data_IF_170290044639
#
_entry.id   IF_170290044639
#
_cell.length_a   1.000
_cell.length_b   1.000
_cell.length_c   1.000
_cell.angle_alpha   90.00
_cell.angle_beta   90.00
_cell.angle_gamma   90.00
#
_symmetry.space_group_name_H-M   'P 1'
#
loop_
_entity.id
_entity.type
_entity.pdbx_description
1 polymer ?
#
# COMPACT_ATOMS: atom_id res chain seq x y z
N UNK A 1 -37.21 -1.38 14.95
CA UNK A 1 -37.48 -1.39 12.99
C UNK A 1 -37.93 -0.72 12.28
N UNK A 2 -37.84 -0.51 11.36
CA UNK A 2 -38.58 1.23 10.62
C UNK A 2 -38.55 0.43 9.58
N UNK A 3 -39.90 0.75 8.84
CA UNK A 3 -40.56 0.21 7.75
C UNK A 3 -40.58 1.77 6.89
N UNK A 4 -39.89 1.48 5.78
CA UNK A 4 -39.51 2.66 4.49
C UNK A 4 -40.47 3.18 3.80
N UNK A 5 -41.58 3.90 3.30
CA UNK A 5 -42.14 3.90 2.10
C UNK A 5 -41.70 4.92 1.16
N UNK A 6 -40.89 4.37 0.46
CA UNK A 6 -40.00 5.28 -0.45
C UNK A 6 -41.09 5.55 -1.27
N UNK A 7 -41.56 6.57 -1.79
CA UNK A 7 -42.40 7.28 -3.11
C UNK A 7 -41.27 8.50 -3.75
N UNK A 8 -40.44 8.83 -3.68
CA UNK A 8 -39.32 9.60 -3.85
C UNK A 8 -39.40 10.07 -5.73
N UNK A 9 -39.44 9.21 -6.35
CA UNK A 9 -40.05 8.85 -7.90
C UNK A 9 -41.16 9.14 -8.53
N UNK A 10 -42.03 9.47 -7.45
CA UNK A 10 -43.48 9.59 -7.97
C UNK A 10 -43.87 8.98 -9.07
N UNK A 11 -43.46 7.95 -9.81
CA UNK A 11 -44.06 6.67 -10.70
C UNK A 11 -45.10 6.21 -10.65
N UNK A 12 -45.64 6.24 -9.79
CA UNK A 12 -47.21 5.01 -8.91
C UNK A 12 -46.54 4.15 -8.50
N UNK A 13 -45.12 3.73 -8.78
CA UNK A 13 -44.68 2.74 -7.56
C UNK A 13 -44.45 3.03 -6.35
N UNK A 14 -44.63 2.68 -5.22
CA UNK A 14 -43.93 2.73 -4.07
C UNK A 14 -42.82 1.28 -3.19
N UNK A 15 -41.73 1.84 -3.33
CA UNK A 15 -40.93 0.94 -2.90
C UNK A 15 -41.15 0.99 -0.76
N UNK A 16 -41.02 -0.41 -0.71
CA UNK A 16 -41.51 -0.74 0.51
C UNK A 16 -40.03 -1.36 1.28
N UNK A 17 -38.94 -1.06 1.89
CA UNK A 17 -37.99 -0.97 2.62
C UNK A 17 -38.06 -1.60 4.43
N UNK A 18 -37.71 -2.66 4.95
CA UNK A 18 -37.80 -2.60 6.18
C UNK A 18 -36.29 -2.97 6.32
N UNK A 19 -35.94 -1.98 7.41
CA UNK A 19 -34.62 -1.98 8.09
C UNK A 19 -34.95 -2.27 9.65
N UNK A 20 -34.10 -3.22 9.86
CA UNK A 20 -34.02 -3.53 11.45
C UNK A 20 -32.92 -3.49 12.10
N UNK A 21 -32.31 -2.05 12.88
CA UNK A 21 -31.38 -2.07 13.51
C UNK A 21 -31.05 -3.41 14.92
N UNK A 22 -30.36 -4.46 14.44
CA UNK A 22 -30.49 -4.62 16.25
C UNK A 22 -29.32 -4.46 16.87
N UNK A 23 -29.82 -4.27 18.49
CA UNK A 23 -28.96 -3.76 19.57
C UNK A 23 -29.34 -4.72 20.68
N UNK A 24 -28.33 -5.41 20.97
CA UNK A 24 -28.10 -6.05 22.05
C UNK A 24 -27.96 -5.44 23.15
N UNK A 25 -29.27 -5.81 23.72
CA UNK A 25 -29.29 -5.22 25.08
C UNK A 25 -29.11 -6.54 26.19
N UNK A 26 -27.46 -6.01 26.50
CA UNK A 26 -26.37 -6.82 27.39
C UNK A 26 -27.12 -7.40 28.44
N UNK A 27 -28.11 -6.85 29.19
CA UNK A 27 -29.05 -7.32 30.58
C UNK A 27 -29.78 -7.65 30.36
N UNK A 28 -30.66 -8.80 29.73
CA UNK A 28 -31.64 -9.51 30.73
C UNK A 28 -32.10 -9.26 32.14
N UNK A 29 -32.55 -8.09 32.30
CA UNK A 29 -33.42 -8.99 34.13
C UNK A 29 -34.07 -9.67 34.35
N UNK A 30 -33.38 -11.03 34.49
CA UNK A 30 -33.88 -12.14 34.71
C UNK A 30 -32.58 -13.16 35.24
N UNK A 31 -33.46 -14.25 36.16
CA UNK A 31 -31.71 -15.22 36.05
C UNK A 31 -31.85 -15.97 34.61
N UNK A 32 -30.33 -15.86 34.51
CA UNK A 32 -29.74 -16.16 33.23
C UNK A 32 -29.31 -17.82 33.85
N UNK A 33 -30.38 -18.81 33.56
CA UNK A 33 -29.02 -20.20 33.78
C UNK A 33 -28.13 -20.45 32.63
N UNK A 34 -27.19 -19.96 32.98
CA UNK A 34 -25.80 -20.22 32.02
C UNK A 34 -26.00 -21.54 32.14
N UNK A 35 -26.13 -22.29 31.21
CA UNK A 35 -25.75 -23.82 30.78
C UNK A 35 -23.86 -23.58 31.31
N UNK A 36 -23.48 -24.27 32.35
CA UNK A 36 -21.99 -24.26 33.05
C UNK A 36 -21.03 -24.09 31.69
N UNK A 37 -21.10 -24.67 30.76
CA UNK A 37 -20.06 -24.28 29.43
C UNK A 37 -19.68 -22.70 28.77
N UNK A 38 -20.87 -21.98 28.94
CA UNK A 38 -20.69 -20.91 28.31
C UNK A 38 -19.43 -19.84 28.70
N UNK A 39 -19.66 -19.80 30.17
CA UNK A 39 -18.59 -18.84 30.85
C UNK A 39 -17.63 -19.30 30.58
N UNK A 40 -16.90 -20.16 30.82
CA UNK A 40 -15.26 -20.70 30.29
C UNK A 40 -15.54 -20.77 29.01
N UNK A 41 -16.07 -20.93 27.86
CA UNK A 41 -15.68 -20.54 26.56
C UNK A 41 -14.89 -18.81 26.74
N UNK A 42 -16.09 -17.91 26.93
CA UNK A 42 -15.62 -16.65 27.11
C UNK A 42 -14.46 -16.19 27.47
N UNK A 43 -14.15 -16.84 28.77
CA UNK A 43 -12.93 -16.34 29.02
C UNK A 43 -11.52 -16.98 28.37
N UNK A 44 -11.93 -18.51 27.64
CA UNK A 44 -10.81 -18.81 26.83
C UNK A 44 -10.68 -17.87 25.70
N UNK A 45 -11.45 -17.16 25.57
CA UNK A 45 -11.33 -16.29 24.11
C UNK A 45 -10.83 -15.28 24.49
N UNK A 46 -11.48 -14.43 25.39
CA UNK A 46 -11.18 -13.46 26.33
C UNK A 46 -9.15 -13.69 26.50
N UNK A 47 -8.41 -14.53 26.97
CA UNK A 47 -7.58 -15.09 27.11
C UNK A 47 -6.55 -15.17 25.79
N UNK A 48 -6.94 -15.78 24.80
CA UNK A 48 -6.41 -16.13 23.50
C UNK A 48 -6.11 -14.43 22.97
N UNK A 49 -7.00 -13.48 23.09
CA UNK A 49 -7.33 -12.10 22.40
C UNK A 49 -6.15 -11.05 23.17
N UNK A 50 -5.98 -11.50 24.63
CA UNK A 50 -4.93 -11.10 25.37
C UNK A 50 -3.70 -11.59 25.02
N UNK A 51 -3.14 -13.11 24.26
CA UNK A 51 -2.23 -13.54 24.16
C UNK A 51 -1.72 -12.99 22.39
N UNK A 52 -2.75 -13.38 22.00
CA UNK A 52 -2.50 -12.36 19.76
C UNK A 52 -2.09 -10.78 20.65
N UNK A 53 -2.65 -10.39 21.35
CA UNK A 53 -1.91 -8.83 21.40
C UNK A 53 -0.58 -8.83 21.50
N UNK A 54 -0.16 -9.43 22.87
CA UNK A 54 0.92 -9.83 23.15
C UNK A 54 2.17 -10.01 22.21
N UNK A 55 1.59 -11.28 21.67
CA UNK A 55 2.46 -11.36 20.50
C UNK A 55 2.50 -10.71 19.86
N UNK A 56 1.46 -9.87 18.98
CA UNK A 56 2.00 -8.62 17.71
C UNK A 56 2.37 -7.81 18.55
N UNK A 57 1.80 -7.24 19.75
CA UNK A 57 3.22 -6.35 20.32
C UNK A 57 4.53 -6.16 19.87
N UNK A 58 5.07 -7.94 20.53
CA UNK A 58 6.28 -8.16 20.74
C UNK A 58 6.83 -7.91 19.16
N UNK A 59 6.41 -8.59 18.21
CA UNK A 59 6.64 -8.18 17.01
C UNK A 59 6.70 -7.22 16.19
N UNK A 60 6.13 -6.60 16.64
CA UNK A 60 5.69 -4.87 16.11
C UNK A 60 6.80 -4.50 16.84
N UNK A 61 7.31 -4.55 17.99
CA UNK A 61 8.33 -3.69 18.52
C UNK A 61 9.84 -4.27 17.69
N UNK A 62 9.95 -5.65 17.71
CA UNK A 62 11.20 -6.55 16.90
C UNK A 62 11.21 -6.00 15.37
N UNK A 63 10.05 -5.41 14.69
CA UNK A 63 9.97 -5.43 13.63
C UNK A 63 10.66 -3.66 13.52
N UNK A 64 9.73 -2.93 13.95
CA UNK A 64 10.03 -1.81 14.09
C UNK A 64 11.63 -1.60 14.30
N UNK A 65 12.35 -2.37 15.21
CA UNK A 65 13.59 -1.90 15.59
C UNK A 65 14.48 -2.46 14.35
N UNK A 66 14.01 -3.40 13.12
CA UNK A 66 15.00 -3.73 12.41
C UNK A 66 14.67 -2.73 11.26
N UNK A 67 13.28 -2.49 11.22
CA UNK A 67 13.08 -1.35 10.52
C UNK A 67 14.00 0.13 10.47
N UNK A 68 13.85 0.10 11.84
CA UNK A 68 14.98 1.27 12.45
C UNK A 68 16.50 1.02 12.13
N UNK A 69 17.02 0.16 12.27
CA UNK A 69 18.30 -0.23 11.70
C UNK A 69 18.43 -0.09 10.51
N UNK A 70 17.68 -0.57 9.77
CA UNK A 70 18.06 -0.51 8.00
C UNK A 70 17.80 0.76 7.48
N UNK A 71 17.13 2.09 7.97
CA UNK A 71 16.73 2.96 7.73
C UNK A 71 18.22 3.97 8.27
N UNK A 72 18.99 3.39 9.35
CA UNK A 72 19.93 4.32 10.08
C UNK A 72 21.06 3.78 9.03
N UNK A 73 20.97 2.61 8.19
CA UNK A 73 21.82 1.86 7.73
C UNK A 73 22.39 2.85 6.53
N UNK A 74 20.89 2.85 6.15
CA UNK A 74 20.99 4.04 4.44
C UNK A 74 21.17 4.99 4.59
N UNK A 75 21.22 5.79 6.12
CA UNK A 75 21.61 7.08 6.02
C UNK A 75 23.31 7.15 6.16
N UNK A 76 23.80 6.53 6.92
CA UNK A 76 25.43 6.36 7.08
C UNK A 76 25.97 5.59 5.87
N UNK A 77 25.08 4.76 5.04
CA UNK A 77 25.98 4.37 3.61
C UNK A 77 25.76 5.56 2.83
N UNK A 78 24.45 6.48 2.87
CA UNK A 78 24.30 7.63 1.96
C UNK A 78 25.48 8.54 2.40
N UNK A 79 25.67 8.78 3.43
CA UNK A 79 26.96 9.66 3.64
C UNK A 79 28.23 9.10 3.25
N UNK A 80 28.67 8.06 3.37
CA UNK A 80 29.53 7.14 2.58
C UNK A 80 29.95 7.36 1.22
N UNK A 81 29.03 6.86 0.50
CA UNK A 81 29.35 6.37 -0.88
C UNK A 81 29.08 8.32 -1.28
N UNK A 82 28.62 9.27 -0.42
CA UNK A 82 29.01 10.94 -0.75
C UNK A 82 30.05 11.40 -0.43
N UNK A 83 30.75 10.96 0.37
CA UNK A 83 31.65 11.09 0.75
C UNK A 83 33.07 10.82 0.22
N UNK A 84 32.82 9.64 0.44
CA UNK A 84 34.29 8.60 -0.55
C UNK A 84 34.23 8.46 -2.11
N UNK A 85 33.08 8.27 -2.56
CA UNK A 85 32.64 7.50 -4.10
C UNK A 85 32.61 9.29 -4.82
N UNK A 86 31.92 10.09 -4.07
CA UNK A 86 31.47 11.59 -5.04
C UNK A 86 30.39 11.12 -5.88
N UNK A 87 29.38 10.17 -5.62
CA UNK A 87 28.52 10.25 -6.27
C UNK A 87 27.01 10.20 -5.43
N UNK A 88 25.91 10.34 -5.82
CA UNK A 88 24.56 9.84 -4.92
C UNK A 88 24.30 8.55 -5.57
N UNK A 89 23.65 7.94 -4.25
CA UNK A 89 22.81 6.53 -4.40
C UNK A 89 21.44 6.89 -5.30
N UNK A 90 20.99 5.84 -6.42
CA UNK A 90 19.86 5.63 -7.24
C UNK A 90 18.78 5.47 -6.24
N UNK A 91 18.04 6.11 -6.38
CA UNK A 91 16.57 6.18 -5.59
C UNK A 91 16.16 3.84 -5.84
N UNK A 92 16.54 3.43 -6.30
CA UNK A 92 16.31 2.23 -6.46
C UNK A 92 17.10 1.35 -5.58
N UNK A 93 18.39 1.42 -5.40
CA UNK A 93 19.74 1.30 -4.70
C UNK A 93 18.91 2.11 -3.42
N UNK A 94 18.34 2.85 -3.20
CA UNK A 94 18.15 3.26 -1.78
C UNK A 94 16.99 1.98 -1.19
N UNK A 95 15.87 1.98 -2.16
CA UNK A 95 14.60 0.84 -1.52
C UNK A 95 15.56 -0.10 -1.54
N UNK A 96 16.18 -1.00 -1.80
CA UNK A 96 16.91 -2.23 -1.19
C UNK A 96 17.28 -2.43 0.28
N UNK A 97 17.26 -1.09 0.64
CA UNK A 97 17.51 -1.15 2.39
C UNK A 97 16.23 -1.49 2.82
N UNK A 98 15.47 -1.26 2.46
CA UNK A 98 13.41 -0.87 2.47
C UNK A 98 13.03 -2.59 2.33
N UNK A 99 13.34 -3.75 3.27
CA UNK A 99 12.83 -4.98 3.42
C UNK A 99 11.06 -4.68 3.40
N UNK A 100 10.67 -4.77 2.03
CA UNK A 100 8.94 -5.04 1.89
C UNK A 100 8.32 -5.80 2.91
N UNK A 101 9.02 -7.25 3.32
CA UNK A 101 8.27 -8.10 4.29
C UNK A 101 8.12 -7.61 5.70
N UNK A 102 9.10 -6.62 6.03
CA UNK A 102 8.89 -6.38 7.68
C UNK A 102 8.01 -5.07 7.43
N UNK A 103 7.92 -4.29 6.75
CA UNK A 103 6.91 -3.26 6.40
C UNK A 103 5.37 -4.16 6.33
N UNK A 104 5.36 -5.07 5.56
CA UNK A 104 4.33 -5.53 5.40
C UNK A 104 3.69 -6.35 6.67
N UNK A 105 4.50 -7.09 7.64
CA UNK A 105 4.45 -7.47 8.95
C UNK A 105 4.16 -6.41 9.94
N UNK A 106 4.28 -5.01 10.13
CA UNK A 106 4.33 -4.19 10.68
C UNK A 106 3.03 -3.49 10.76
N UNK A 107 2.49 -3.45 9.01
CA UNK A 107 1.03 -2.98 8.89
C UNK A 107 -0.04 -4.44 9.18
N UNK A 108 0.57 -5.26 9.02
CA UNK A 108 -0.26 -6.50 9.61
C UNK A 108 -0.58 -6.70 11.45
N UNK A 109 0.70 -6.33 11.81
CA UNK A 109 0.54 -6.39 13.46
C UNK A 109 -0.29 -5.21 13.76
N UNK A 110 -0.08 -3.70 13.14
CA UNK A 110 -1.04 -2.51 13.52
C UNK A 110 -2.62 -3.05 13.08
N UNK A 111 -2.84 -4.11 12.35
CA UNK A 111 -4.28 -4.11 11.81
C UNK A 111 -4.71 -5.09 13.16
N UNK A 112 -4.14 -5.74 13.28
CA UNK A 112 -4.18 -7.06 14.23
C UNK A 112 -4.42 -6.37 16.07
N UNK A 113 -3.59 -5.72 16.10
CA UNK A 113 -3.76 -4.86 17.66
C UNK A 113 -4.97 -3.40 17.76
N UNK A 114 -5.44 -2.93 16.30
CA UNK A 114 -6.65 -2.27 16.33
C UNK A 114 -7.84 -2.91 16.54
N UNK A 115 -7.67 -4.05 15.60
CA UNK A 115 -8.66 -4.89 15.54
C UNK A 115 -9.03 -6.06 16.89
N UNK A 116 -8.15 -6.18 17.03
CA UNK A 116 -8.43 -6.83 18.46
C UNK A 116 -8.46 -5.89 20.07
N UNK A 117 -8.27 -4.31 20.22
CA UNK A 117 -8.25 -3.33 20.96
C UNK A 117 -9.91 -3.28 20.57
N UNK A 118 -10.45 -2.96 19.40
CA UNK A 118 -12.19 -2.80 18.90
C UNK A 118 -12.55 -4.23 19.34
N UNK A 119 -12.03 -5.59 19.65
CA UNK A 119 -12.86 -6.24 19.96
C UNK A 119 -13.23 -6.55 21.23
N UNK A 120 -12.26 -6.61 22.16
CA UNK A 120 -12.27 -5.97 23.16
C UNK A 120 -13.09 -4.90 24.26
N UNK A 121 -12.93 -4.10 23.56
CA UNK A 121 -13.86 -3.06 23.78
C UNK A 121 -15.03 -3.38 23.45
N UNK A 122 -15.92 -3.76 22.61
CA UNK A 122 -17.29 -4.70 22.31
C UNK A 122 -17.61 -5.56 23.61
N UNK A 123 -16.51 -6.24 23.66
CA UNK A 123 -16.61 -7.21 25.28
C UNK A 123 -17.30 -7.00 26.40
N UNK A 124 -16.80 -5.80 26.35
CA UNK A 124 -16.97 -4.52 27.77
C UNK A 124 -17.71 -3.16 27.35
N UNK A 125 -18.20 -3.48 26.74
CA UNK A 125 -19.17 -2.40 26.24
C UNK A 125 -20.31 -2.56 25.37
N UNK A 126 -21.69 -1.70 25.45
CA UNK A 126 -22.72 -1.89 24.77
C UNK A 126 -22.41 -2.22 23.33
N UNK A 127 -23.13 -3.16 22.75
CA UNK A 127 -22.73 -3.54 21.79
C UNK A 127 -23.03 -2.30 20.42
N UNK A 128 -21.98 -1.86 19.77
CA UNK A 128 -21.75 -1.14 18.35
C UNK A 128 -21.91 -2.25 17.14
N UNK A 129 -22.30 -2.15 16.46
CA UNK A 129 -22.77 -2.54 14.45
C UNK A 129 -21.23 -2.19 14.60
N UNK A 130 -20.78 -0.77 14.28
CA UNK A 130 -19.58 -0.25 13.62
C UNK A 130 -18.49 -0.43 14.10
N UNK A 131 -18.48 -0.38 14.86
CA UNK A 131 -17.08 -1.13 16.14
C UNK A 131 -16.84 -2.77 15.50
N UNK A 132 -18.12 -3.62 15.74
CA UNK A 132 -17.85 -4.99 15.20
C UNK A 132 -17.42 -4.79 13.92
N UNK A 133 -18.03 -4.16 12.87
CA UNK A 133 -17.96 -4.49 11.51
C UNK A 133 -16.22 -3.99 11.12
N UNK A 134 -15.78 -2.74 11.75
CA UNK A 134 -14.15 -2.16 11.78
C UNK A 134 -13.79 -3.23 12.26
N UNK A 135 -13.74 -3.85 13.60
CA UNK A 135 -13.29 -5.15 14.12
C UNK A 135 -12.71 -6.01 12.80
N UNK A 136 -13.96 -6.55 12.60
CA UNK A 136 -14.22 -7.70 11.42
C UNK A 136 -12.68 -7.60 10.09
N UNK A 137 -13.14 -6.25 9.57
CA UNK A 137 -12.24 -6.04 8.68
C UNK A 137 -11.22 -5.89 8.76
N UNK A 138 -10.49 -5.72 10.07
CA UNK A 138 -9.16 -4.97 10.79
C UNK A 138 -8.65 -6.48 10.40
N UNK A 139 -9.19 -7.73 11.71
CA UNK A 139 -8.75 -8.73 11.98
C UNK A 139 -8.80 -9.81 10.44
N UNK A 140 -9.46 -9.37 9.83
CA UNK A 140 -9.79 -9.89 8.35
C UNK A 140 -8.11 -10.28 7.38
N UNK A 141 -8.24 -8.48 7.60
CA UNK A 141 -7.24 -8.05 6.89
C UNK A 141 -5.97 -8.70 7.71
N UNK A 142 -5.59 -8.24 8.45
CA UNK A 142 -4.78 -8.98 9.86
C UNK A 142 -4.13 -10.20 9.31
N UNK A 143 -4.93 -11.06 9.37
CA UNK A 143 -5.08 -12.81 9.25
C UNK A 143 -4.69 -13.02 7.46
N UNK A 144 -5.41 -12.22 6.65
CA UNK A 144 -4.59 -12.14 5.37
C UNK A 144 -3.53 -11.95 5.17
N UNK A 145 -2.71 -10.92 5.39
CA UNK A 145 -1.61 -10.52 5.63
C UNK A 145 -0.56 -11.23 6.50
N UNK A 146 -0.27 -12.14 7.56
CA UNK A 146 -0.29 -12.83 8.42
C UNK A 146 0.53 -13.99 7.18
N UNK A 147 -0.63 -14.87 6.30
CA UNK A 147 -0.60 -15.50 5.77
C UNK A 147 0.26 -15.92 4.43
N UNK A 148 -0.07 -14.10 4.20
CA UNK A 148 0.76 -13.77 2.67
C UNK A 148 2.51 -13.29 3.54
N UNK A 149 2.43 -12.92 4.64
CA UNK A 149 3.85 -13.12 5.69
C UNK A 149 4.21 -14.38 5.88
N UNK A 150 3.59 -15.36 5.43
CA UNK A 150 4.52 -16.95 5.81
C UNK A 150 5.28 -17.16 4.43
N UNK A 151 4.91 -16.46 3.30
CA UNK A 151 5.15 -16.64 1.95
C UNK A 151 6.85 -16.31 1.74
N UNK A 152 6.69 -15.69 2.47
CA UNK A 152 8.46 -15.69 3.49
C UNK A 152 9.52 -15.98 3.81
N UNK A 153 8.86 -17.04 4.52
CA UNK A 153 9.43 -18.02 4.85
C UNK A 153 9.68 -19.42 3.98
N UNK A 154 8.84 -19.09 3.17
CA UNK A 154 9.29 -20.14 1.91
C UNK A 154 10.19 -19.68 1.04
N UNK A 155 10.34 -18.14 0.90
CA UNK A 155 12.14 -18.02 0.08
C UNK A 155 13.11 -18.58 0.64
N UNK A 156 13.41 -19.19 2.06
CA UNK A 156 14.19 -20.09 2.49
C UNK A 156 14.89 -20.61 1.90
N UNK A 157 13.65 -21.97 1.01
CA UNK A 157 13.81 -22.64 -0.27
C UNK A 157 14.32 -22.36 -1.34
N UNK A 158 15.36 -22.25 -2.53
CA UNK A 158 16.32 -22.18 -3.46
C UNK A 158 14.94 -21.95 -4.73
N UNK A 159 14.03 -23.54 -4.78
CA UNK A 159 12.81 -23.40 -5.42
C UNK A 159 12.19 -22.30 -5.60
N UNK A 160 11.84 -21.74 -4.21
CA UNK A 160 10.57 -21.13 -4.42
C UNK A 160 11.00 -19.58 -4.16
N UNK A 161 11.96 -19.52 -3.97
CA UNK A 161 12.58 -17.90 -4.30
C UNK A 161 12.91 -17.50 -5.57
N UNK A 162 12.83 -18.49 -6.53
CA UNK A 162 12.94 -18.00 -8.07
C UNK A 162 11.82 -17.39 -8.59
N UNK A 163 10.48 -18.15 -7.94
CA UNK A 163 9.05 -17.86 -7.70
C UNK A 163 8.56 -16.31 -7.56
N UNK A 164 8.63 -16.06 -6.21
CA UNK A 164 8.86 -14.98 -5.47
C UNK A 164 9.83 -13.76 -5.87
N UNK A 165 10.98 -13.48 -6.58
CA UNK A 165 11.61 -13.12 -7.50
C UNK A 165 10.82 -12.66 -8.94
N UNK A 166 10.36 -13.67 -9.64
CA UNK A 166 9.97 -13.84 -10.76
C UNK A 166 8.89 -12.52 -10.64
N UNK A 167 7.98 -12.69 -9.40
CA UNK A 167 7.03 -11.34 -9.36
C UNK A 167 7.26 -10.82 -8.87
N UNK A 168 8.30 -10.17 -8.13
CA UNK A 168 9.25 -9.02 -7.75
C UNK A 168 9.77 -7.96 -8.91
N UNK A 169 10.42 -9.08 -10.30
CA UNK A 169 10.95 -8.25 -11.09
C UNK A 169 10.14 -7.88 -11.88
N UNK A 170 9.24 -8.81 -12.35
CA UNK A 170 8.14 -8.80 -13.56
C UNK A 170 6.94 -7.49 -12.89
N UNK A 171 6.90 -7.32 -11.84
CA UNK A 171 5.71 -6.55 -11.13
C UNK A 171 5.80 -4.80 -12.13
N UNK A 172 7.08 -4.32 -12.35
CA UNK A 172 6.67 -3.28 -12.64
C UNK A 172 6.66 -2.91 -14.44
N UNK A 173 6.75 -4.11 -14.92
CA UNK A 173 6.65 -4.02 -16.32
C UNK A 173 5.21 -4.73 -16.62
N UNK A 174 4.96 -5.34 -15.72
CA UNK A 174 3.39 -5.79 -16.06
C UNK A 174 2.38 -4.06 -15.40
N UNK A 175 2.84 -3.46 -14.14
CA UNK A 175 2.26 -2.25 -14.16
C UNK A 175 1.73 -1.68 -15.40
N UNK A 176 3.09 -1.35 -15.68
CA UNK A 176 2.68 -0.67 -17.21
C UNK A 176 2.14 -0.92 -18.17
N UNK A 177 1.99 -2.24 -18.47
CA UNK A 177 1.11 -2.83 -19.43
C UNK A 177 -0.52 -2.79 -18.70
N UNK A 178 -0.69 -3.30 -18.13
CA UNK A 178 -1.78 -3.13 -16.84
C UNK A 178 -2.46 -1.65 -16.75
N UNK A 179 -1.73 -0.82 -16.90
CA UNK A 179 -1.91 0.80 -16.86
C UNK A 179 -2.41 0.84 -17.98
N UNK A 180 -2.17 0.42 -19.42
CA UNK A 180 -2.80 0.93 -20.43
C UNK A 180 -4.05 -0.04 -21.11
N UNK A 181 -3.85 -1.53 -20.43
CA UNK A 181 -4.84 -2.00 -20.40
C UNK A 181 -6.43 -1.57 -19.37
N UNK A 182 -5.89 -0.81 -18.49
CA UNK A 182 -6.96 -0.04 -17.64
C UNK A 182 -7.67 1.19 -18.15
N UNK A 183 -6.88 1.64 -19.26
CA UNK A 183 -7.20 3.26 -20.13
C UNK A 183 -8.44 2.47 -21.03
N UNK A 184 -7.85 1.26 -22.05
CA UNK A 184 -9.35 0.34 -22.12
C UNK A 184 -10.42 0.00 -21.65
N UNK A 185 -9.93 -0.57 -20.60
CA UNK A 185 -11.25 -1.15 -19.98
C UNK A 185 -12.07 -0.45 -19.22
N UNK A 186 -11.44 1.19 -19.03
CA UNK A 186 -12.63 2.20 -18.44
C UNK A 186 -13.05 2.98 -19.80
N UNK A 187 -12.74 2.74 -20.94
CA UNK A 187 -13.83 3.30 -21.96
C UNK A 187 -14.94 2.24 -22.71
N UNK A 188 -14.40 1.04 -21.96
CA UNK A 188 -15.55 -0.10 -22.13
C UNK A 188 -16.63 0.15 -21.37
N UNK A 189 -15.71 0.57 -20.09
CA UNK A 189 -16.82 0.32 -18.72
C UNK A 189 -18.00 1.73 -18.90
N UNK A 190 -17.30 3.23 -19.48
CA UNK A 190 -18.31 3.73 -19.33
C UNK A 190 -19.21 3.48 -20.81
N UNK A 191 -18.94 3.19 -21.72
CA UNK A 191 -19.34 2.68 -23.15
C UNK A 191 -20.56 1.46 -22.83
N UNK A 192 -20.41 0.51 -22.01
CA UNK A 192 -21.27 -0.36 -21.68
C UNK A 192 -22.21 0.12 -20.79
N UNK A 193 -21.90 1.15 -19.92
CA UNK A 193 -22.74 2.00 -18.85
C UNK A 193 -23.47 2.67 -19.82
N UNK A 194 -23.10 3.99 -20.26
CA UNK A 194 -24.42 4.37 -21.52
C UNK A 194 -25.13 3.55 -21.97
N UNK A 195 -24.49 2.92 -23.34
CA UNK A 195 -25.35 2.32 -24.32
C UNK A 195 -26.17 0.86 -23.42
N UNK A 196 -25.74 0.34 -22.53
CA UNK A 196 -26.36 -1.02 -22.31
C UNK A 196 -27.17 -0.67 -20.67
N UNK A 197 -26.62 0.28 -20.25
CA UNK A 197 -27.27 0.53 -18.59
C UNK A 197 -28.92 0.83 -18.80
N UNK A 198 -29.47 1.24 -19.33
CA UNK A 198 -31.12 1.48 -19.86
C UNK A 198 -31.72 0.58 -19.52
N UNK A 199 -31.00 -0.53 -20.20
CA UNK A 199 -31.64 -1.99 -20.85
C UNK A 199 -31.37 -3.18 -20.24
N UNK A 200 -30.13 -3.17 -19.26
CA UNK A 200 -29.64 -4.69 -17.91
C UNK A 200 -29.44 -3.80 -17.04
N UNK A 201 -29.66 -4.95 -16.05
CA UNK A 201 -29.68 -4.47 -14.79
C UNK A 201 -28.35 -4.36 -14.30
N UNK A 202 -27.65 -5.17 -14.94
CA UNK A 202 -26.01 -5.20 -14.45
C UNK A 202 -25.24 -4.75 -14.65
N UNK A 203 -25.88 -3.51 -15.99
CA UNK A 203 -24.89 -2.18 -16.00
C UNK A 203 -25.49 -1.19 -15.44
N UNK A 204 -26.51 -0.81 -14.64
CA UNK A 204 -27.25 0.28 -14.17
C UNK A 204 -26.76 1.20 -13.24
N UNK A 205 -25.32 0.74 -13.01
CA UNK A 205 -24.69 1.79 -12.35
C UNK A 205 -23.04 1.64 -12.61
N UNK A 206 -22.30 2.45 -12.58
CA UNK A 206 -20.95 2.55 -13.10
C UNK A 206 -19.92 0.64 -12.59
N UNK A 207 -20.50 0.96 -10.63
CA UNK A 207 -20.01 -0.20 -10.07
C UNK A 207 -20.40 -1.16 -10.33
N UNK A 208 -21.63 -1.73 -10.66
CA UNK A 208 -22.53 -2.94 -10.97
C UNK A 208 -21.73 -3.40 -12.44
N UNK A 209 -21.85 -2.23 -13.46
CA UNK A 209 -20.90 -2.41 -14.63
C UNK A 209 -19.33 -3.05 -14.78
N UNK A 210 -19.04 -2.66 -13.79
CA UNK A 210 -17.21 -2.78 -13.58
C UNK A 210 -17.25 -4.06 -12.50
N UNK A 211 -18.55 -4.67 -11.73
CA UNK A 211 -18.33 -6.14 -11.33
C UNK A 211 -18.87 -7.28 -12.55
N UNK A 212 -19.48 -6.88 -13.26
CA UNK A 212 -19.96 -7.46 -14.46
C UNK A 212 -18.99 -7.26 -15.16
N UNK A 213 -18.06 -6.52 -15.81
CA UNK A 213 -17.17 -6.52 -16.86
C UNK A 213 -16.04 -7.41 -16.53
N UNK A 214 -15.77 -7.03 -14.91
CA UNK A 214 -14.35 -7.81 -14.38
C UNK A 214 -14.63 -9.25 -14.37
N UNK A 215 -16.24 -9.58 -14.27
CA UNK A 215 -16.72 -10.90 -14.42
C UNK A 215 -16.32 -11.96 -15.74
N UNK A 216 -16.93 -10.84 -16.63
CA UNK A 216 -16.96 -11.30 -18.09
C UNK A 216 -15.53 -11.81 -18.27
N UNK A 217 -14.52 -10.62 -18.02
CA UNK A 217 -12.66 -10.92 -18.29
C UNK A 217 -12.48 -12.33 -17.55
N UNK A 218 -13.08 -12.40 -16.43
CA UNK A 218 -12.64 -13.96 -15.93
C UNK A 218 -13.54 -15.02 -16.99
N UNK A 219 -14.26 -15.01 -17.90
CA UNK A 219 -15.25 -15.87 -18.13
C UNK A 219 -16.18 -16.40 -17.48
N UNK A 220 -17.11 -15.46 -16.47
CA UNK A 220 -18.02 -15.67 -15.84
C UNK A 220 -19.20 -14.87 -16.12
N UNK A 221 -20.25 -15.53 -15.93
CA UNK A 221 -21.68 -15.18 -16.43
C UNK A 221 -21.97 -14.49 -17.85
N UNK A 222 -21.46 -15.52 -18.62
CA UNK A 222 -21.33 -14.68 -20.21
C UNK A 222 -22.83 -14.66 -20.65
N UNK A 223 -23.15 -15.78 -20.71
CA UNK A 223 -24.55 -16.33 -21.21
C UNK A 223 -25.53 -15.42 -20.26
N UNK A 224 -25.87 -15.46 -18.94
CA UNK A 224 -26.31 -14.61 -18.91
C UNK A 224 -26.73 -13.35 -19.28
N UNK A 225 -25.33 -12.26 -19.51
CA UNK A 225 -25.54 -10.83 -19.63
C UNK A 225 -25.87 -10.83 -21.25
N UNK A 226 -25.72 -12.26 -21.81
CA UNK A 226 -26.74 -11.83 -23.11
C UNK A 226 -28.15 -11.59 -23.10
N UNK A 227 -28.51 -12.87 -21.78
CA UNK A 227 -29.92 -12.66 -21.67
C UNK A 227 -30.49 -11.45 -21.18
N UNK A 228 -29.83 -11.33 -20.03
CA UNK A 228 -30.27 -9.95 -19.55
C UNK A 228 -30.42 -8.70 -20.56
N UNK A 229 -30.17 -8.62 -21.44
CA UNK A 229 -29.96 -7.39 -22.54
C UNK A 229 -31.29 -7.54 -23.19
N UNK A 230 -32.48 -6.59 -22.93
CA UNK A 230 -33.82 -6.52 -22.94
C UNK A 230 -33.88 -6.53 -24.59
N UNK A 231 -34.63 -7.82 -25.04
CA UNK A 231 -34.96 -8.03 -26.46
C UNK A 231 -36.07 -7.09 -27.02
N UNK A 232 -37.23 -6.32 -26.33
CA UNK A 232 -37.56 -5.29 -26.60
C UNK A 232 -37.24 -4.32 -28.31
N UNK A 233 -35.67 -3.88 -28.16
CA UNK A 233 -35.14 -3.68 -29.21
C UNK A 233 -34.37 -4.37 -29.75
N UNK A 234 -34.59 -4.76 -30.90
CA UNK A 234 -33.71 -5.61 -32.17
C UNK A 234 -32.02 -5.14 -31.88
N UNK A 235 -31.98 -3.05 -32.61
CA UNK A 235 -30.74 -2.34 -32.59
C UNK A 235 -29.83 -2.58 -31.25
N UNK A 236 -30.99 -2.36 -29.93
CA UNK A 236 -29.78 -2.58 -28.72
C UNK A 236 -29.67 -3.82 -28.56
N UNK A 237 -29.94 -5.15 -28.95
CA UNK A 237 -29.58 -6.85 -28.83
C UNK A 237 -28.31 -6.82 -29.60
N UNK A 238 -28.78 -6.09 -31.36
CA UNK A 238 -27.45 -6.58 -31.91
C UNK A 238 -26.20 -5.63 -31.40
N UNK A 239 -26.25 -4.16 -30.73
CA UNK A 239 -25.29 -3.12 -30.53
C UNK A 239 -24.70 -3.70 -28.83
N UNK A 240 -25.41 -4.58 -27.69
CA UNK A 240 -24.96 -4.85 -26.74
C UNK A 240 -24.76 -6.27 -27.26
N UNK A 241 -25.09 -6.94 -28.05
CA UNK A 241 -24.21 -8.16 -28.03
C UNK A 241 -22.41 -8.34 -28.71
N UNK A 242 -22.69 -7.58 -29.65
CA UNK A 242 -21.26 -7.23 -30.23
C UNK A 242 -20.51 -6.59 -29.57
N UNK A 243 -21.11 -5.46 -28.48
CA UNK A 243 -20.32 -4.80 -27.48
C UNK A 243 -19.59 -6.06 -26.78
N UNK A 244 -19.96 -7.05 -26.39
CA UNK A 244 -19.49 -7.79 -24.95
C UNK A 244 -19.10 -8.87 -25.75
N UNK A 245 -19.16 -9.46 -27.51
CA UNK A 245 -18.22 -9.95 -27.77
C UNK A 245 -16.91 -9.51 -28.58
N UNK A 246 -16.77 -8.14 -28.91
CA UNK A 246 -15.43 -7.57 -29.34
C UNK A 246 -15.17 -7.25 -27.76
N UNK A 247 -16.11 -6.55 -26.37
CA UNK A 247 -15.17 -6.81 -25.02
C UNK A 247 -13.94 -8.32 -25.02
N UNK A 248 -15.35 -9.50 -24.66
CA UNK A 248 -14.52 -10.46 -24.54
C UNK A 248 -13.59 -10.85 -25.44
N UNK A 249 -13.70 -10.47 -26.95
CA UNK A 249 -12.56 -11.22 -27.90
C UNK A 249 -11.11 -10.59 -27.61
N UNK A 250 -11.05 -9.21 -27.02
CA UNK A 250 -10.04 -8.05 -27.00
C UNK A 250 -9.46 -8.88 -25.49
N UNK A 251 -10.17 -8.83 -24.52
CA UNK A 251 -9.62 -8.79 -23.07
C UNK A 251 -9.38 -10.10 -22.93
N UNK A 252 -10.05 -11.37 -23.66
CA UNK A 252 -9.89 -12.43 -23.20
C UNK A 252 -8.63 -13.01 -24.00
N UNK A 253 -8.81 -13.17 -25.36
CA UNK A 253 -7.69 -13.24 -26.17
C UNK A 253 -6.47 -12.61 -26.83
N UNK A 254 -6.74 -11.48 -26.38
CA UNK A 254 -5.45 -10.66 -26.33
C UNK A 254 -4.85 -9.82 -25.17
N UNK A 255 -5.53 -9.36 -24.42
CA UNK A 255 -5.11 -8.44 -23.04
C UNK A 255 -4.59 -9.91 -22.55
N UNK A 256 -5.40 -10.77 -21.51
CA UNK A 256 -5.31 -12.44 -21.00
C UNK A 256 -3.85 -12.80 -21.68
N UNK A 257 -4.03 -12.68 -22.41
CA UNK A 257 -2.70 -13.89 -23.46
C UNK A 257 -1.56 -13.18 -23.48
N UNK A 258 -1.71 -11.71 -23.69
CA UNK A 258 -0.27 -11.22 -23.47
C UNK A 258 0.44 -10.77 -21.95
N UNK A 259 -1.09 -10.88 -21.35
CA UNK A 259 -0.71 -10.57 -19.70
C UNK A 259 0.55 -12.04 -19.20
N UNK A 260 -0.03 -13.05 -19.71
CA UNK A 260 0.50 -14.23 -19.41
C UNK A 260 1.79 -14.35 -20.14
N UNK A 261 1.95 -13.72 -21.48
CA UNK A 261 2.99 -13.94 -22.24
C UNK A 261 3.90 -13.02 -21.39
N UNK A 262 3.84 -12.16 -20.76
CA UNK A 262 4.73 -10.80 -19.70
C UNK A 262 5.15 -11.92 -18.59
N UNK A 263 4.38 -12.38 -18.11
CA UNK A 263 4.69 -13.09 -16.97
C UNK A 263 5.89 -14.30 -17.07
N UNK A 264 5.45 -15.41 -18.38
CA UNK A 264 6.29 -16.10 -18.66
C UNK A 264 7.52 -16.19 -19.28
N UNK A 265 8.04 -14.48 -19.99
CA UNK A 265 9.15 -14.04 -20.40
C UNK A 265 9.76 -13.88 -19.32
N UNK A 266 9.31 -12.74 -18.33
CA UNK A 266 10.04 -12.62 -16.72
C UNK A 266 10.11 -14.18 -16.19
N UNK A 267 9.41 -15.40 -16.06
CA UNK A 267 10.16 -16.47 -15.69
C UNK A 267 11.62 -17.14 -16.31
N UNK A 268 11.29 -17.03 -17.38
CA UNK A 268 12.34 -17.79 -18.14
C UNK A 268 13.32 -17.18 -18.06
N UNK A 269 13.70 -15.72 -18.53
CA UNK A 269 14.70 -14.36 -17.70
C UNK A 269 15.09 -14.82 -16.82
N UNK A 270 14.34 -15.40 -15.73
CA UNK A 270 14.42 -15.16 -14.39
C UNK A 270 15.15 -16.78 -14.27
N UNK A 271 14.51 -17.63 -14.60
CA UNK A 271 15.10 -19.40 -14.61
C UNK A 271 16.68 -18.95 -15.25
N UNK A 272 16.49 -18.62 -16.51
CA UNK A 272 17.81 -18.83 -17.03
C UNK A 272 19.15 -17.82 -16.32
N UNK A 273 18.83 -17.15 -15.50
CA UNK A 273 20.16 -16.59 -14.80
C UNK A 273 20.35 -16.86 -13.22
N UNK A 274 19.48 -17.82 -12.94
CA UNK A 274 19.61 -18.61 -11.85
C UNK A 274 20.24 -19.91 -12.60
N UNK A 275 19.97 -20.69 -13.35
CA UNK A 275 20.62 -21.86 -14.05
C UNK A 275 22.08 -21.49 -14.73
N UNK A 276 22.22 -19.91 -14.75
CA UNK A 276 23.64 -20.15 -15.46
C UNK A 276 24.80 -19.03 -14.67
N UNK A 277 24.18 -19.02 -13.15
CA UNK A 277 24.87 -19.02 -12.14
C UNK A 277 26.06 -17.52 -12.25
N UNK A 278 25.16 -16.34 -13.47
CA UNK A 278 25.81 -15.36 -13.79
C UNK A 278 25.00 -14.34 -12.41
N UNK A 279 26.58 -14.04 -11.86
CA UNK A 279 26.55 -12.79 -10.43
C UNK A 279 25.60 -11.28 -11.05
N UNK A 280 24.29 -11.10 -10.53
CA UNK A 280 23.76 -9.71 -10.92
C UNK A 280 24.37 -8.94 -11.57
N UNK A 281 24.13 -7.88 -12.48
CA UNK A 281 24.79 -6.61 -12.77
C UNK A 281 24.88 -5.74 -11.22
N UNK A 282 26.02 -6.09 -10.45
CA UNK A 282 25.85 -5.71 -9.54
C UNK A 282 25.82 -4.01 -9.01
N UNK A 283 24.48 -3.56 -8.45
CA UNK A 283 24.39 -2.12 -8.01
C UNK A 283 25.40 -2.03 -7.21
N UNK A 284 25.47 -0.63 -6.96
CA UNK A 284 26.73 0.23 -6.82
C UNK A 284 26.89 -1.07 -5.33
N UNK A 285 26.07 -0.97 -4.35
CA UNK A 285 25.83 -1.23 -3.08
C UNK A 285 26.34 -2.46 -3.15
N UNK A 286 25.99 -3.75 -4.47
CA UNK A 286 25.98 -4.67 -4.04
C UNK A 286 28.15 -5.63 -4.55
N UNK A 287 28.54 -4.10 -5.32
CA UNK A 287 29.75 -3.80 -5.41
C UNK A 287 30.51 -3.78 -4.24
N UNK A 288 29.74 -2.82 -3.86
CA UNK A 288 30.53 -2.24 -2.22
C UNK A 288 30.61 -3.42 -1.61
N UNK A 289 29.60 -4.34 -1.30
CA UNK A 289 29.30 -5.39 -0.32
C UNK A 289 29.83 -6.33 -0.67
N UNK A 290 30.67 -6.67 -2.20
CA UNK A 290 31.28 -7.73 -2.56
C UNK A 290 32.80 -7.17 -2.80
N UNK A 291 32.72 -5.91 -1.79
CA UNK A 291 34.39 -5.64 -1.72
C UNK A 291 35.60 -5.42 -2.73
N UNK A 292 35.21 -5.81 -4.13
CA UNK A 292 35.67 -4.86 -5.33
C UNK A 292 35.82 -4.02 -5.62
N UNK A 293 36.04 -3.11 -4.36
CA UNK A 293 36.66 -1.62 -4.85
C UNK A 293 38.52 -2.17 -4.44
N UNK A 294 39.26 -2.75 -5.64
CA UNK A 294 40.48 -2.75 -5.62
C UNK A 294 40.87 -1.11 -6.59
N UNK A 295 41.33 -0.23 -5.90
CA UNK A 295 42.31 0.68 -6.38
C UNK A 295 41.18 1.84 -5.92
N UNK A 296 41.26 2.54 -4.66
CA UNK A 296 41.45 3.72 -4.14
C UNK A 296 41.18 3.97 -2.71
N UNK A 297 41.82 3.60 -2.01
CA UNK A 297 41.76 3.77 -0.65
C UNK A 297 43.14 3.26 -0.26
N UNK A 298 44.09 4.62 -0.13
CA UNK A 298 44.83 4.92 1.20
C UNK A 298 43.84 5.61 2.61
N UNK A 299 44.30 5.16 3.78
CA UNK A 299 43.64 5.23 5.31
C UNK A 299 43.08 4.16 5.96
N UNK A 300 44.09 3.32 6.31
CA UNK A 300 43.75 2.08 6.96
C UNK A 300 42.44 2.72 8.65
N UNK A 301 42.90 4.15 8.81
CA UNK A 301 42.08 4.78 9.83
C UNK A 301 40.77 4.87 9.51
N UNK A 302 40.15 4.66 8.31
CA UNK A 302 38.87 4.91 8.07
C UNK A 302 38.16 3.04 7.82
N UNK A 303 38.72 2.28 7.33
CA UNK A 303 38.47 1.03 7.80
C UNK A 303 38.38 0.86 9.59
N UNK A 304 38.72 0.76 10.25
CA UNK A 304 38.20 0.82 11.54
C UNK A 304 37.25 2.03 12.18
N UNK A 305 37.10 3.14 11.52
CA UNK A 305 35.55 3.70 11.99
C UNK A 305 34.57 3.29 11.80
N UNK A 306 34.30 2.47 10.08
CA UNK A 306 33.31 1.92 9.59
C UNK A 306 33.36 0.20 9.63
N UNK A 307 33.99 -0.44 10.72
CA UNK A 307 33.48 -1.78 10.97
C UNK A 307 32.28 -2.09 11.70
N UNK A 308 31.98 -3.60 11.08
CA UNK A 308 30.18 -4.05 11.54
C UNK A 308 30.34 -4.10 13.26
N UNK A 309 31.33 -4.27 13.82
CA UNK A 309 31.47 -4.04 15.14
C UNK A 309 30.98 -2.67 15.92
N UNK A 310 31.52 -1.78 15.46
CA UNK A 310 31.18 -0.44 15.43
C UNK A 310 29.33 0.34 15.19
N UNK A 311 29.05 -0.20 13.93
CA UNK A 311 28.01 -0.24 13.81
C UNK A 311 27.30 -0.76 14.48
N UNK A 312 27.52 -2.06 15.21
CA UNK A 312 26.30 -2.94 15.88
C UNK A 312 26.22 -2.31 17.47
N UNK A 313 27.51 -1.42 17.46
CA UNK A 313 27.36 -0.78 18.89
C UNK A 313 26.22 0.64 19.13
N UNK A 314 25.78 0.86 18.09
CA UNK A 314 24.46 1.75 18.18
C UNK A 314 23.22 1.37 19.20
N UNK A 315 23.39 1.39 20.70
CA UNK A 315 23.04 1.50 21.69
C UNK A 315 21.35 1.99 21.17
N UNK A 316 20.20 1.16 21.91
CA UNK A 316 19.20 2.00 21.91
C UNK A 316 18.71 3.15 21.93
N UNK A 317 19.04 3.69 23.33
CA UNK A 317 18.92 4.65 23.24
C UNK A 317 19.93 6.09 22.95
N UNK A 318 21.11 6.17 22.60
CA UNK A 318 21.77 6.75 21.62
C UNK A 318 21.16 6.57 20.26
N UNK A 319 20.21 5.63 20.13
CA UNK A 319 19.50 6.10 18.42
C UNK A 319 18.15 6.89 18.53
N UNK A 320 16.97 6.76 19.84
CA UNK A 320 16.06 7.07 20.07
C UNK A 320 16.77 8.72 20.10
N UNK A 321 17.75 9.04 20.62
CA UNK A 321 17.90 10.70 20.80
C UNK A 321 18.33 11.09 19.74
N UNK A 322 19.27 10.49 18.57
CA UNK A 322 19.44 10.95 17.48
C UNK A 322 18.62 11.18 16.50
N UNK A 323 17.40 10.51 16.24
CA UNK A 323 16.11 10.68 16.00
C UNK A 323 15.25 10.93 16.44
N UNK A 324 15.05 11.36 17.59
CA UNK A 324 14.51 12.55 18.59
C UNK A 324 14.90 14.11 18.32
N UNK A 325 16.53 14.31 18.09
CA UNK A 325 16.92 15.45 17.67
C UNK A 325 17.19 15.78 16.43
N UNK A 326 17.06 14.95 15.26
CA UNK A 326 16.44 15.41 13.98
C UNK A 326 15.03 15.43 13.34
N UNK A 327 14.34 14.75 14.10
CA UNK A 327 12.88 15.13 14.07
C UNK A 327 12.90 16.57 14.48
N UNK A 328 13.31 17.05 15.73
CA UNK A 328 13.18 18.34 16.64
C UNK A 328 13.82 19.32 15.60
N UNK A 329 14.49 19.03 14.77
CA UNK A 329 15.11 20.40 14.09
C UNK A 329 14.68 20.31 12.79
N UNK A 330 13.87 19.25 12.07
CA UNK A 330 13.29 19.22 11.13
C UNK A 330 11.99 20.23 11.25
N UNK A 331 11.51 20.14 12.74
CA UNK A 331 9.62 21.01 13.00
C UNK A 331 10.79 22.20 13.31
N UNK A 332 12.16 22.85 13.86
CA UNK A 332 11.94 23.65 14.17
C UNK A 332 12.37 24.89 12.48
N UNK A 333 12.76 24.11 11.37
CA UNK A 333 12.90 24.65 9.98
C UNK A 333 11.20 25.80 9.57
N UNK A 334 10.49 24.93 9.97
CA UNK A 334 9.16 25.49 9.41
C UNK A 334 8.63 26.80 10.08
N UNK A 335 9.09 27.34 11.17
CA UNK A 335 8.23 28.14 12.03
C UNK A 335 9.37 29.54 12.60
N UNK A 336 10.55 29.83 11.63
CA UNK A 336 11.02 30.97 10.82
C UNK A 336 10.58 31.79 9.88
N UNK A 337 9.49 32.79 10.18
CA UNK A 337 9.28 33.64 9.33
C UNK A 337 10.07 34.70 8.98
N UNK A 338 10.87 35.14 7.92
CA UNK A 338 11.54 36.23 7.82
C UNK A 338 11.35 37.88 8.23
N UNK A 339 11.97 38.59 8.60
CA UNK A 339 11.93 39.88 9.69
C UNK A 339 12.37 40.74 8.63
N UNK A 340 11.47 41.61 7.76
CA UNK A 340 11.69 42.50 6.90
C UNK A 340 12.99 43.49 7.98
N UNK A 341 13.81 44.03 7.44
CA UNK A 341 14.43 44.56 7.72
C UNK A 341 14.71 46.20 7.00
N UNK A 342 13.91 46.90 7.16
CA UNK A 342 14.45 48.59 6.49
C UNK A 342 15.96 48.56 6.98
N UNK A 343 16.45 49.51 6.34
CA UNK A 343 17.91 50.17 6.18
C UNK A 343 17.62 51.48 6.04
N UNK A 344 17.56 52.85 7.17
CA UNK A 344 18.20 54.21 6.73
C UNK A 344 19.32 54.18 7.72
N UNK A 345 19.79 55.10 6.36
CA UNK A 345 21.57 55.86 6.55
C UNK A 345 22.23 55.42 7.60
N UNK A 346 23.57 55.69 6.84
CA UNK A 346 24.78 56.92 7.30
C UNK A 346 25.59 57.05 6.40
N UNK A 347 25.63 58.16 5.21
CA UNK A 347 26.61 59.10 5.50
C UNK A 347 28.41 58.83 4.85
N UNK A 348 28.84 59.80 4.13
CA UNK A 348 30.70 60.28 3.87
C UNK A 348 31.17 59.41 3.19
N UNK A 349 32.36 59.62 2.50
CA UNK A 349 32.56 61.42 1.66
C UNK A 349 33.46 61.32 0.23
N UNK A 350 33.39 62.21 -0.42
CA UNK A 350 34.51 62.54 -1.12
C UNK A 350 34.63 62.25 -2.71
N UNK A 351 34.57 63.05 -3.60
CA UNK A 351 34.95 63.69 -4.52
C UNK A 351 35.20 63.00 -5.80
N UNK A 352 34.61 63.83 -6.97
CA UNK A 352 35.34 64.87 -8.04
C UNK A 352 35.08 65.33 -9.03
N UNK A 353 34.33 66.72 -9.43
CA UNK A 353 34.32 67.13 -10.91
C UNK A 353 33.03 67.03 -11.76
N UNK A 354 32.55 67.75 -12.60
CA UNK A 354 32.59 69.05 -12.54
C UNK A 354 31.31 69.24 -13.78
N UNK A 355 30.92 70.64 -13.38
CA UNK A 355 30.09 71.62 -14.56
C UNK A 355 28.36 71.67 -14.70
N UNK A 356 28.07 72.70 -14.52
CA UNK A 356 27.18 73.87 -15.60
C UNK A 356 26.32 73.20 -15.75
N UNK A 357 25.06 73.81 -15.58
CA UNK A 357 23.64 74.68 -16.20
C UNK A 357 22.77 75.39 -15.84
N UNK A 358 22.66 76.48 -15.45
CA UNK A 358 21.53 77.39 -15.43
C UNK A 358 19.95 77.40 -14.85
N UNK A 359 19.76 77.95 -14.19
CA UNK A 359 18.51 78.67 -13.93
C UNK A 359 17.95 78.55 -14.16
N UNK A 360 16.17 78.97 -13.61
CA UNK A 360 14.64 79.54 -14.33
C UNK A 360 14.08 78.48 -14.75
N UNK A 361 12.73 77.68 -14.91
CA UNK A 361 11.67 77.89 -13.98
C UNK A 361 10.77 77.61 -13.17
#
# INVERSE_FOLDING_TARGET
VSITFDNSRHTGQVYIYLSTVISYVTLCNGRVIHGDGTLTVSIIIFVIDILVLLMCIASLILCCRALLRAYLLKLETMEFVRNVLGSELILNDQLEFLNFWYVMIVTNDVCIICGTLFKITIEFRDFDNDLFTKSGILLGIGALLVYVGVLRYFCFFSKYNILILTIKKSLPNILRFMSCAAVLYAGFLIAGWVIIGPYSLKFRTLGKSSEALFSLLNGDDMFATFFTINDSNTIIKVFGTAYIYVFVSLFIYVVLSLFIAIIMDAYEVIRDRYRSQETEEKSLLQLLCAGQSHDLLDDEEKQFHYSSTNLLKLDCCNLFRRLTERFRNCFHVTRQQPSYNSLENSNTMNNVHDDNHVVNT
#
